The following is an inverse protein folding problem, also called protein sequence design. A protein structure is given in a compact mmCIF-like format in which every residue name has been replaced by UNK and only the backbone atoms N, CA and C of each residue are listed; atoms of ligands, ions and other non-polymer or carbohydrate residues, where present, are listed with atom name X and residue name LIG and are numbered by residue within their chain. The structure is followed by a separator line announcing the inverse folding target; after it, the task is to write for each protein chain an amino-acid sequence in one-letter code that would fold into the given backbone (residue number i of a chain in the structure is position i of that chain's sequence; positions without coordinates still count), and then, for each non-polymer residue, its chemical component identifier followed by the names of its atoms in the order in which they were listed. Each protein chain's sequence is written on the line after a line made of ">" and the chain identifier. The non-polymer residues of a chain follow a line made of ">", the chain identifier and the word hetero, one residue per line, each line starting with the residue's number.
data_IF_047685057592
#
_entry.id   IF_047685057592
#
_cell.length_a   1.000
_cell.length_b   1.000
_cell.length_c   1.000
_cell.angle_alpha   90.00
_cell.angle_beta   90.00
_cell.angle_gamma   90.00
#
_symmetry.space_group_name_H-M   'P 1'
#
loop_
_entity.id
_entity.type
_entity.pdbx_description
1 polymer ?
#
# COMPACT_ATOMS: atom_id res chain seq x y z
N UNK A 1 18.02 8.94 8.73
CA UNK A 1 18.33 8.97 9.87
C UNK A 1 18.72 7.85 10.57
N UNK A 2 17.69 7.14 10.50
CA UNK A 2 17.32 5.69 11.57
C UNK A 2 18.14 4.67 10.77
N UNK A 3 17.97 4.30 9.38
CA UNK A 3 18.65 3.74 8.32
C UNK A 3 20.17 4.18 8.76
N UNK A 4 20.85 5.53 9.45
CA UNK A 4 22.34 5.55 9.61
C UNK A 4 22.31 4.93 10.93
N UNK A 5 21.45 4.68 12.13
CA UNK A 5 21.29 4.04 13.41
C UNK A 5 21.42 2.98 13.58
N UNK A 6 20.76 2.04 12.47
CA UNK A 6 20.69 0.47 12.78
C UNK A 6 21.37 -0.04 11.77
N UNK A 7 22.43 0.77 10.66
CA UNK A 7 23.74 0.58 9.88
C UNK A 7 24.50 0.71 11.21
N UNK A 8 24.39 1.85 11.67
CA UNK A 8 25.48 1.73 13.05
C UNK A 8 25.77 0.66 14.05
N UNK A 9 24.27 0.11 14.07
CA UNK A 9 24.37 -0.88 14.71
C UNK A 9 24.44 -2.46 13.86
N UNK A 10 24.66 -2.89 13.40
CA UNK A 10 24.90 -3.58 12.45
C UNK A 10 26.33 -4.02 11.98
N UNK A 11 26.96 -2.66 11.92
CA UNK A 11 28.20 -2.37 11.78
C UNK A 11 28.96 -2.74 13.39
N UNK A 12 28.40 -2.12 13.93
CA UNK A 12 29.40 -2.86 15.73
C UNK A 12 28.80 -4.72 16.15
N UNK A 13 27.84 -4.66 15.60
CA UNK A 13 27.34 -6.53 16.24
C UNK A 13 28.44 -7.15 15.21
N UNK A 14 29.10 -6.70 13.99
CA UNK A 14 30.16 -7.44 13.07
C UNK A 14 31.50 -7.73 13.77
N UNK A 15 31.85 -6.56 14.80
CA UNK A 15 32.71 -6.42 15.87
C UNK A 15 33.11 -7.56 16.88
N UNK A 16 32.03 -7.31 17.45
CA UNK A 16 31.65 -8.61 18.81
C UNK A 16 32.07 -10.24 18.56
N UNK A 17 32.83 -10.65 17.57
CA UNK A 17 33.52 -11.73 17.37
C UNK A 17 35.02 -12.07 17.72
N UNK A 18 35.76 -12.14 19.07
CA UNK A 18 36.72 -12.51 19.62
C UNK A 18 37.65 -11.92 20.14
N UNK A 19 38.03 -12.13 21.13
CA UNK A 19 39.16 -11.90 22.09
C UNK A 19 39.48 -10.38 22.61
N UNK A 20 38.65 -9.51 22.94
CA UNK A 20 38.76 -7.99 23.09
C UNK A 20 39.11 -7.70 24.51
N UNK A 21 40.20 -6.97 24.82
CA UNK A 21 40.59 -6.50 26.13
C UNK A 21 39.92 -5.77 26.95
N UNK A 22 39.47 -5.90 28.62
CA UNK A 22 38.47 -4.95 29.05
C UNK A 22 38.95 -3.60 28.97
N UNK A 23 40.00 -2.79 28.17
CA UNK A 23 39.73 -1.30 27.99
C UNK A 23 39.81 -0.99 26.61
N UNK A 24 39.93 -2.36 25.58
CA UNK A 24 38.85 -2.10 24.31
C UNK A 24 37.37 -2.09 24.97
N UNK A 25 36.76 -3.01 25.40
CA UNK A 25 35.46 -3.17 25.42
C UNK A 25 34.67 -1.82 26.18
N UNK A 26 35.82 -1.21 26.94
CA UNK A 26 35.14 -0.05 27.35
C UNK A 26 35.46 1.69 26.54
N UNK A 27 35.98 1.49 25.39
CA UNK A 27 36.64 2.64 24.06
C UNK A 27 35.18 2.14 23.52
N UNK A 28 34.79 0.84 23.07
CA UNK A 28 33.86 0.44 22.18
C UNK A 28 32.36 0.89 22.53
N UNK A 29 32.23 1.09 24.16
CA UNK A 29 31.05 0.90 24.71
C UNK A 29 30.82 3.22 24.84
N UNK A 30 32.15 3.45 25.31
CA UNK A 30 32.02 4.99 25.28
C UNK A 30 31.69 5.87 23.89
N UNK A 31 32.25 4.82 23.06
CA UNK A 31 31.91 5.43 21.32
C UNK A 31 30.37 4.97 20.89
N UNK A 32 30.04 4.06 21.03
CA UNK A 32 28.60 3.41 21.20
C UNK A 32 27.46 4.86 22.06
N UNK A 33 28.19 4.83 22.82
CA UNK A 33 26.86 5.78 24.14
C UNK A 33 27.25 7.14 23.44
N UNK A 34 28.17 7.37 22.65
CA UNK A 34 27.94 8.98 22.25
C UNK A 34 27.29 9.13 21.20
N UNK A 35 27.57 7.83 19.97
CA UNK A 35 26.49 7.86 18.90
C UNK A 35 24.79 7.65 19.40
N UNK A 36 24.68 7.07 20.33
CA UNK A 36 23.24 6.87 21.10
C UNK A 36 22.78 8.33 21.16
N UNK A 37 24.04 8.97 21.76
CA UNK A 37 23.25 10.03 22.52
C UNK A 37 23.26 11.57 21.10
N UNK A 38 24.25 11.71 20.43
CA UNK A 38 24.29 12.30 18.60
C UNK A 38 23.11 11.83 17.97
N UNK A 39 22.64 10.85 18.04
CA UNK A 39 21.55 10.62 17.65
C UNK A 39 20.08 10.97 17.97
N UNK A 40 20.26 10.79 19.64
CA UNK A 40 18.87 11.24 19.98
C UNK A 40 18.23 12.43 20.14
N UNK A 41 19.59 13.49 20.10
CA UNK A 41 18.86 14.99 20.38
C UNK A 41 18.00 15.50 19.37
N UNK A 42 18.90 15.30 17.81
CA UNK A 42 17.87 16.14 16.11
C UNK A 42 16.65 15.23 16.44
N UNK A 43 16.87 13.98 16.88
CA UNK A 43 15.37 13.19 17.17
C UNK A 43 14.07 13.84 17.77
N UNK A 44 14.87 13.83 19.22
CA UNK A 44 13.42 14.59 20.20
C UNK A 44 13.14 15.71 19.18
N UNK A 45 14.19 16.71 18.94
CA UNK A 45 13.88 18.12 18.20
C UNK A 45 12.41 17.88 17.09
N UNK A 46 12.72 16.76 16.16
CA UNK A 46 11.62 16.33 15.43
C UNK A 46 10.74 15.66 15.99
N UNK A 47 10.65 15.32 16.74
CA UNK A 47 9.86 14.31 17.56
C UNK A 47 8.64 15.74 17.60
N UNK A 48 8.94 16.15 18.66
CA UNK A 48 8.08 17.83 19.01
C UNK A 48 7.62 18.38 18.07
N UNK A 49 8.30 18.44 16.91
CA UNK A 49 7.99 19.62 15.68
C UNK A 49 6.36 18.91 15.21
N UNK A 50 6.81 17.33 15.17
CA UNK A 50 5.80 16.01 14.85
C UNK A 50 5.08 15.95 15.74
N UNK A 51 4.67 16.59 16.39
CA UNK A 51 3.76 16.13 18.01
C UNK A 51 4.06 15.13 18.50
N UNK A 52 4.46 14.22 17.59
CA UNK A 52 5.07 12.69 18.00
C UNK A 52 6.08 12.17 19.30
N UNK A 53 5.73 13.31 20.42
CA UNK A 53 6.74 13.49 21.22
C UNK A 53 5.97 12.74 22.72
N UNK A 54 6.75 11.60 23.31
CA UNK A 54 6.31 11.01 24.58
C UNK A 54 6.67 11.62 25.34
N UNK A 55 5.69 11.70 26.47
CA UNK A 55 5.76 12.52 27.67
C UNK A 55 7.15 11.53 28.69
N UNK A 56 7.14 10.94 27.82
CA UNK A 56 8.63 9.64 28.85
C UNK A 56 9.99 10.69 29.14
N UNK A 57 10.27 10.91 30.15
CA UNK A 57 11.36 11.37 30.91
C UNK A 57 12.54 11.40 29.86
N UNK A 58 12.66 9.38 29.88
CA UNK A 58 13.97 9.41 29.48
C UNK A 58 14.48 10.14 28.14
N UNK A 59 13.40 10.51 27.34
CA UNK A 59 13.67 10.82 25.61
C UNK A 59 13.56 12.36 26.04
N UNK A 60 13.60 13.24 27.04
CA UNK A 60 13.48 14.68 27.64
C UNK A 60 14.92 14.91 28.34
N UNK A 61 15.93 13.60 28.52
CA UNK A 61 17.35 13.70 29.06
C UNK A 61 17.69 14.30 28.47
N UNK A 62 18.80 15.16 29.25
CA UNK A 62 20.25 16.18 28.59
C UNK A 62 21.02 15.44 27.85
N UNK A 63 21.84 15.21 26.90
CA UNK A 63 22.90 14.50 26.61
C UNK A 63 24.18 14.03 27.84
N UNK A 64 23.83 14.72 28.63
CA UNK A 64 24.70 14.40 30.14
C UNK A 64 23.91 13.39 30.51
N UNK A 65 22.64 13.65 30.86
CA UNK A 65 22.12 12.49 31.72
C UNK A 65 21.84 11.19 30.97
N UNK A 66 21.57 11.25 29.50
CA UNK A 66 21.90 10.26 28.50
C UNK A 66 22.91 9.46 28.48
N UNK A 67 24.41 10.17 28.68
CA UNK A 67 25.44 9.91 28.67
C UNK A 67 26.19 8.98 29.63
N UNK A 68 25.09 9.70 30.92
CA UNK A 68 25.65 8.64 31.85
C UNK A 68 24.90 7.86 32.43
N UNK A 69 23.67 7.59 31.99
CA UNK A 69 22.96 6.30 31.68
C UNK A 69 23.40 5.22 30.72
N UNK A 70 23.91 5.59 29.74
CA UNK A 70 25.02 4.81 28.87
C UNK A 70 25.77 4.01 29.40
N UNK A 71 26.48 5.27 29.98
CA UNK A 71 27.85 4.68 30.68
C UNK A 71 27.84 3.73 32.18
N UNK A 72 26.56 4.17 32.88
CA UNK A 72 26.45 3.66 34.10
C UNK A 72 24.99 3.00 34.21
N UNK A 73 25.06 1.90 34.66
CA UNK A 73 24.08 1.38 35.00
C UNK A 73 23.09 1.21 36.09
N UNK A 74 23.74 1.76 37.06
CA UNK A 74 23.59 2.17 38.94
C UNK A 74 22.12 3.42 38.59
N UNK A 75 21.95 4.41 37.75
CA UNK A 75 20.82 5.04 37.35
C UNK A 75 19.31 4.97 37.40
N UNK A 76 19.13 4.39 38.79
CA UNK A 76 17.86 3.64 39.38
C UNK A 76 16.81 4.12 38.02
N UNK A 77 16.49 5.56 38.35
CA UNK A 77 15.55 6.56 37.71
C UNK A 77 15.22 6.41 36.24
N UNK A 78 16.07 6.44 35.17
CA UNK A 78 16.00 6.26 34.16
C UNK A 78 15.97 4.89 33.61
N UNK A 79 16.55 3.95 34.64
CA UNK A 79 16.60 2.21 34.14
C UNK A 79 15.52 2.01 34.43
N UNK A 80 14.57 2.32 35.36
CA UNK A 80 12.99 2.12 35.93
C UNK A 80 12.24 3.06 35.00
N UNK A 81 12.43 3.64 34.28
CA UNK A 81 11.46 4.76 33.22
C UNK A 81 11.70 3.49 31.90
N UNK A 82 13.04 2.89 31.05
CA UNK A 82 12.70 2.41 30.23
C UNK A 82 12.43 0.72 30.15
N UNK A 83 12.60 0.22 31.44
CA UNK A 83 11.82 -0.77 31.72
C UNK A 83 10.09 -1.05 31.74
N UNK A 84 9.94 -0.07 31.86
CA UNK A 84 8.39 0.63 31.37
C UNK A 84 8.10 0.14 30.16
N UNK A 85 8.68 -0.17 28.74
CA UNK A 85 9.00 -0.19 27.91
C UNK A 85 8.59 -1.92 27.40
N UNK A 86 7.08 -1.99 26.98
CA UNK A 86 6.43 -3.36 26.85
C UNK A 86 7.49 -4.38 25.86
N UNK A 87 8.45 -3.87 25.08
CA UNK A 87 9.03 -4.74 24.21
C UNK A 87 10.25 -5.32 24.67
N UNK A 88 10.81 -4.43 25.94
CA UNK A 88 11.72 -4.69 26.66
C UNK A 88 11.50 -5.85 27.85
N UNK A 89 10.63 -6.34 28.35
CA UNK A 89 9.87 -6.99 29.13
C UNK A 89 10.45 -8.43 28.56
N UNK A 90 10.88 -8.74 27.53
CA UNK A 90 11.19 -10.10 26.83
C UNK A 90 12.63 -10.14 26.90
N UNK A 91 13.70 -9.14 27.71
CA UNK A 91 15.18 -9.54 27.89
C UNK A 91 15.35 -10.31 28.84
N UNK A 92 15.56 -11.58 29.05
CA UNK A 92 15.79 -12.18 30.26
C UNK A 92 16.73 -11.31 31.36
N UNK A 93 16.23 -10.87 31.78
CA UNK A 93 17.00 -9.65 33.29
C UNK A 93 17.99 -9.69 33.64
N UNK A 94 18.51 -11.18 33.27
CA UNK A 94 19.86 -11.11 34.24
C UNK A 94 21.21 -11.14 32.90
N UNK A 95 20.91 -11.21 31.75
CA UNK A 95 22.12 -10.87 30.97
C UNK A 95 22.18 -9.94 30.03
N UNK A 96 21.14 -9.10 29.75
CA UNK A 96 21.09 -8.08 29.27
C UNK A 96 21.28 -6.81 30.09
N UNK A 97 21.27 -6.84 31.44
CA UNK A 97 21.95 -5.47 32.31
C UNK A 97 23.25 -6.06 32.38
N UNK A 98 23.61 -7.08 32.10
CA UNK A 98 25.39 -7.78 32.02
C UNK A 98 26.09 -7.00 30.79
N UNK A 99 24.98 -6.73 29.70
CA UNK A 99 25.63 -7.08 28.50
C UNK A 99 24.90 -5.65 27.49
N UNK A 100 25.62 -4.22 27.93
CA UNK A 100 25.19 -2.69 28.04
C UNK A 100 24.75 -2.92 26.33
N UNK A 101 25.74 -3.71 25.49
CA UNK A 101 25.16 -3.18 23.87
C UNK A 101 23.28 -3.46 23.51
N UNK A 102 23.25 -4.41 23.70
CA UNK A 102 21.85 -5.31 23.58
C UNK A 102 20.71 -4.59 24.41
N UNK A 103 21.48 -3.89 25.03
CA UNK A 103 19.87 -2.92 25.73
C UNK A 103 20.06 -1.96 25.24
N UNK A 104 21.17 -0.92 24.89
CA UNK A 104 20.95 0.34 23.97
C UNK A 104 20.16 -0.26 22.76
N UNK A 105 20.38 -0.99 22.29
CA UNK A 105 19.83 -1.65 20.97
C UNK A 105 18.28 -1.62 20.89
N UNK A 106 17.86 -2.37 22.22
CA UNK A 106 16.56 -2.89 22.57
C UNK A 106 15.45 -1.52 22.60
N UNK A 107 16.07 -0.58 23.76
CA UNK A 107 15.91 0.85 23.23
C UNK A 107 15.69 1.87 22.52
N UNK A 108 16.85 1.82 21.29
CA UNK A 108 16.59 2.34 20.16
C UNK A 108 15.42 1.17 19.05
N UNK A 109 14.97 0.12 19.69
CA UNK A 109 14.19 -0.28 18.80
C UNK A 109 13.07 0.32 19.19
N UNK A 110 12.83 0.25 19.99
CA UNK A 110 11.32 0.97 21.40
C UNK A 110 11.10 1.75 20.51
N UNK A 111 12.64 2.87 20.65
CA UNK A 111 11.79 4.34 20.03
C UNK A 111 11.66 4.19 18.68
N UNK A 112 12.36 3.85 17.79
CA UNK A 112 11.70 3.65 16.41
C UNK A 112 10.65 3.27 16.14
N UNK A 113 9.88 2.02 16.97
CA UNK A 113 8.89 1.55 16.87
C UNK A 113 7.67 2.97 17.06
N UNK A 114 7.95 3.15 18.54
CA UNK A 114 7.42 4.52 18.71
C UNK A 114 7.07 5.84 17.60
N UNK A 115 8.24 6.09 17.30
CA UNK A 115 8.39 6.82 15.85
C UNK A 115 7.35 6.25 14.90
N UNK A 116 7.40 5.63 14.44
CA UNK A 116 6.81 4.63 13.16
C UNK A 116 5.66 5.05 13.39
N UNK A 117 5.16 4.11 14.73
CA UNK A 117 3.66 4.28 14.84
C UNK A 117 2.70 5.81 14.79
N UNK A 118 3.73 6.72 15.19
CA UNK A 118 2.84 8.19 15.98
C UNK A 118 3.32 9.00 14.14
N UNK A 119 4.30 8.75 13.70
CA UNK A 119 4.11 9.45 12.47
C UNK A 119 3.92 8.55 11.60
N UNK A 120 3.30 7.71 11.22
CA UNK A 120 2.20 6.84 10.28
C UNK A 120 0.48 7.34 10.40
N UNK A 121 0.40 6.94 11.64
CA UNK A 121 -1.16 7.65 12.49
C UNK A 121 -0.96 9.01 12.28
N UNK A 122 0.15 9.78 12.25
CA UNK A 122 -0.51 11.30 12.22
C UNK A 122 -0.50 11.42 10.52
N UNK A 123 0.36 10.86 10.19
CA UNK A 123 0.22 11.04 8.52
C UNK A 123 -1.04 10.26 8.22
N UNK A 124 -1.32 9.68 8.04
CA UNK A 124 -2.71 9.12 7.62
C UNK A 124 -3.67 9.76 8.21
N UNK A 125 -3.95 10.58 9.59
CA UNK A 125 -5.01 11.27 9.62
C UNK A 125 -4.93 13.01 8.55
N UNK A 126 -3.72 13.08 8.53
CA UNK A 126 -3.72 14.31 7.70
C UNK A 126 -4.35 14.15 6.57
N UNK A 127 -3.70 12.65 5.64
CA UNK A 127 -4.49 12.11 4.56
C UNK A 127 -6.34 11.92 4.68
N UNK A 128 -6.81 11.37 5.89
CA UNK A 128 -8.44 11.36 6.63
C UNK A 128 -8.65 12.79 6.16
N UNK A 129 -8.59 13.74 6.60
CA UNK A 129 -8.62 15.22 6.35
C UNK A 129 -8.10 16.21 5.26
N UNK A 130 -7.98 15.86 4.08
CA UNK A 130 -7.49 16.05 3.27
C UNK A 130 -6.14 17.40 2.96
N UNK A 131 -5.18 17.32 3.97
CA UNK A 131 -4.64 17.84 4.09
C UNK A 131 -3.17 17.72 3.58
N UNK A 132 -3.03 17.85 2.25
CA UNK A 132 -2.29 17.68 1.32
C UNK A 132 -1.29 18.11 1.31
N UNK A 133 -1.05 19.53 1.71
CA UNK A 133 0.07 20.23 2.09
C UNK A 133 1.32 20.12 3.13
N UNK A 134 0.61 18.76 4.21
CA UNK A 134 1.68 18.17 4.88
C UNK A 134 2.26 17.16 4.72
N UNK A 135 1.43 16.87 3.16
CA UNK A 135 2.30 15.58 2.79
C UNK A 135 4.16 15.64 3.04
N UNK A 136 4.71 16.76 2.03
CA UNK A 136 5.69 16.38 2.13
C UNK A 136 6.71 16.59 3.22
N UNK A 137 6.19 17.45 4.33
CA UNK A 137 6.57 17.42 5.84
C UNK A 137 7.03 16.00 6.44
N UNK A 138 5.46 15.03 6.26
CA UNK A 138 5.55 13.60 6.50
C UNK A 138 6.47 12.62 6.02
N UNK A 139 6.68 12.83 4.74
CA UNK A 139 7.64 11.97 3.52
C UNK A 139 8.94 12.45 4.76
N UNK A 140 9.29 13.36 4.65
CA UNK A 140 10.29 13.99 5.21
C UNK A 140 10.95 13.47 6.39
N UNK A 141 9.62 13.83 7.35
CA UNK A 141 9.71 12.66 8.95
C UNK A 141 9.87 11.08 8.66
N UNK A 142 10.13 10.55 7.41
CA UNK A 142 10.05 9.07 7.00
C UNK A 142 8.35 8.76 7.14
N UNK A 143 7.49 9.18 7.40
CA UNK A 143 5.79 8.62 6.78
C UNK A 143 6.36 7.64 5.72
N UNK A 144 5.79 6.48 5.90
CA UNK A 144 5.65 5.21 5.11
C UNK A 144 4.65 4.71 4.21
N UNK A 145 4.21 4.68 3.12
CA UNK A 145 2.99 4.84 2.42
C UNK A 145 2.72 3.21 2.51
N UNK A 146 3.47 2.37 2.91
CA UNK A 146 2.94 0.77 3.33
C UNK A 146 3.08 0.94 4.18
N UNK A 147 3.16 1.39 5.70
CA UNK A 147 2.94 1.38 7.05
C UNK A 147 1.15 0.73 7.53
N UNK A 148 1.62 -0.87 7.70
CA UNK A 148 -0.30 -1.08 7.94
C UNK A 148 -0.38 -0.12 9.57
N UNK A 149 -1.71 0.50 9.56
CA UNK A 149 -2.06 0.69 11.37
C UNK A 149 -2.37 -1.01 11.92
N UNK A 150 -2.24 -0.99 12.98
CA UNK A 150 -3.17 -2.07 13.56
C UNK A 150 -4.21 -1.64 13.71
N UNK A 151 -5.09 -2.22 13.07
CA UNK A 151 -6.59 -1.33 13.41
C UNK A 151 -7.36 -3.06 13.23
N UNK A 152 -7.43 -3.61 14.24
CA UNK A 152 -8.44 -4.87 14.17
C UNK A 152 -9.37 -5.38 13.36
N UNK A 153 -9.61 -4.03 12.78
CA UNK A 153 -11.32 -3.55 11.44
C UNK A 153 -10.54 -3.43 10.01
N UNK A 154 -9.06 -3.25 10.03
CA UNK A 154 -8.81 -2.88 9.06
C UNK A 154 -7.20 -2.58 9.14
N UNK A 155 -6.66 -4.08 8.15
CA UNK A 155 -4.74 -3.87 8.05
C UNK A 155 -5.00 -3.50 6.46
N UNK A 156 -5.52 -2.63 6.45
CA UNK A 156 -5.04 -1.79 4.92
C UNK A 156 -3.96 -0.76 5.46
N UNK A 157 -2.64 -0.35 4.36
CA UNK A 157 -1.66 0.18 4.50
C UNK A 157 -1.91 1.76 4.33
N UNK A 158 -1.12 2.86 4.22
CA UNK A 158 -1.79 3.83 4.52
C UNK A 158 -2.52 4.23 2.89
N UNK A 159 -1.49 3.58 1.73
CA UNK A 159 -1.58 3.92 0.65
C UNK A 159 -2.99 3.52 -0.02
N UNK A 160 -3.19 2.03 0.15
CA UNK A 160 -4.52 1.52 0.06
C UNK A 160 -5.45 2.48 0.06
N UNK A 161 -5.89 2.95 1.99
CA UNK A 161 -6.65 4.10 2.32
C UNK A 161 -6.46 5.27 1.93
N UNK A 162 -5.64 5.47 1.01
CA UNK A 162 -5.49 7.15 0.10
C UNK A 162 -5.92 6.93 -1.14
N UNK A 163 -5.81 5.82 -1.76
CA UNK A 163 -6.39 5.50 -2.81
C UNK A 163 -7.82 5.14 -2.69
N UNK A 164 -8.23 4.13 -1.63
CA UNK A 164 -9.69 4.18 -1.43
C UNK A 164 -10.54 4.84 -1.15
N UNK A 165 -10.20 5.86 -0.08
CA UNK A 165 -10.92 6.62 0.45
C UNK A 165 -10.18 8.27 0.27
N UNK A 166 -9.49 8.68 -0.56
CA UNK A 166 -8.86 9.35 -0.34
C UNK A 166 -9.22 10.32 -1.68
N UNK A 167 -10.91 10.62 -1.65
CA UNK A 167 -11.42 11.32 -3.23
C UNK A 167 -12.33 12.35 -2.00
N UNK A 168 -12.15 13.42 -1.08
CA UNK A 168 -13.50 14.42 -0.78
C UNK A 168 -13.58 15.16 -2.37
N UNK A 169 -15.08 14.95 -2.07
CA UNK A 169 -15.53 15.72 -4.16
C UNK A 169 -14.57 17.14 -3.28
N UNK A 170 -14.41 17.46 -4.85
CA UNK A 170 -13.89 18.85 -5.28
C UNK A 170 -11.98 19.39 -5.00
N UNK A 171 -10.94 17.77 -4.33
CA UNK A 171 -10.02 17.78 -4.32
C UNK A 171 -9.08 17.42 -5.19
N UNK A 172 -9.62 16.79 -6.37
CA UNK A 172 -9.14 16.20 -7.35
C UNK A 172 -7.40 16.69 -7.52
N UNK A 173 -6.87 18.30 -7.72
CA UNK A 173 -5.35 18.15 -8.24
C UNK A 173 -4.75 18.36 -6.80
N UNK A 174 -5.07 18.20 -5.96
CA UNK A 174 -4.60 17.90 -4.22
C UNK A 174 -4.15 16.44 -4.13
N UNK A 175 -5.06 15.55 -4.38
CA UNK A 175 -4.69 14.22 -4.47
C UNK A 175 -3.76 13.91 -5.51
N UNK A 176 -3.83 14.14 -6.80
CA UNK A 176 -2.55 13.69 -7.88
C UNK A 176 -1.51 14.28 -7.21
N UNK A 177 -1.83 15.36 -7.20
CA UNK A 177 -0.08 15.68 -6.53
C UNK A 177 0.69 15.10 -5.50
N UNK A 178 0.03 14.42 -4.06
CA UNK A 178 -0.10 13.66 -3.37
C UNK A 178 0.71 12.18 -3.72
N UNK A 179 -0.45 11.71 -4.37
CA UNK A 179 -0.17 10.25 -5.25
C UNK A 179 0.97 10.54 -6.11
N UNK A 180 1.49 10.89 -6.89
CA UNK A 180 2.93 11.50 -7.49
C UNK A 180 3.57 12.06 -6.31
N UNK A 181 3.98 12.23 -5.34
CA UNK A 181 5.01 11.92 -4.18
C UNK A 181 5.11 10.68 -3.36
N UNK A 182 3.88 10.39 -3.10
CA UNK A 182 3.79 8.87 -2.67
C UNK A 182 5.00 7.99 -3.48
N UNK A 183 4.26 7.95 -5.08
CA UNK A 183 4.70 7.07 -5.85
C UNK A 183 6.08 7.18 -6.51
N UNK A 184 6.69 8.63 -5.67
CA UNK A 184 8.14 8.47 -5.69
C UNK A 184 8.91 7.57 -4.92
N UNK A 185 8.51 6.81 -3.76
CA UNK A 185 9.05 5.71 -2.94
C UNK A 185 8.46 4.30 -3.41
N UNK A 186 9.37 3.35 -3.56
CA UNK A 186 8.83 2.25 -3.89
C UNK A 186 7.62 1.68 -2.86
N UNK A 187 6.43 1.76 -3.41
CA UNK A 187 4.99 1.51 -2.59
C UNK A 187 4.99 -0.09 -3.11
N UNK A 188 4.38 -1.04 -1.98
CA UNK A 188 3.41 -2.29 -2.27
C UNK A 188 2.28 -1.90 -2.87
N UNK A 189 1.97 -1.97 -4.02
CA UNK A 189 0.70 -2.49 -4.71
C UNK A 189 0.09 -3.46 -4.48
N UNK A 190 0.42 -4.79 -3.76
CA UNK A 190 -0.10 -5.80 -3.98
C UNK A 190 -0.96 -5.80 -2.38
N UNK A 191 -0.78 -4.77 -1.61
CA UNK A 191 -1.29 -4.95 -0.29
C UNK A 191 -2.93 -5.10 -0.50
N UNK A 192 -3.73 -5.90 -0.12
CA UNK A 192 -4.87 -6.05 0.06
C UNK A 192 -5.16 -5.75 1.99
N UNK A 193 -6.60 -5.10 2.21
CA UNK A 193 -6.99 -5.54 3.46
C UNK A 193 -7.14 -6.52 3.69
N UNK A 194 -6.54 -7.46 5.13
CA UNK A 194 -6.93 -8.84 5.53
C UNK A 194 -8.54 -8.87 5.90
N UNK A 195 -9.00 -7.87 5.98
CA UNK A 195 -10.49 -8.18 6.40
C UNK A 195 -11.94 -8.33 5.37
N UNK A 196 -11.30 -8.24 4.08
CA UNK A 196 -12.64 -8.55 2.83
C UNK A 196 -12.81 -7.62 2.35
N UNK A 197 -11.92 -6.81 2.19
CA UNK A 197 -12.14 -5.45 0.99
C UNK A 197 -11.53 -5.85 -0.34
N UNK A 198 -12.21 -5.63 -1.06
CA UNK A 198 -11.96 -5.92 -2.50
C UNK A 198 -10.62 -5.55 -2.83
N UNK A 199 -9.76 -6.64 -3.40
CA UNK A 199 -8.23 -5.82 -3.99
C UNK A 199 -7.08 -5.43 -3.47
N UNK A 200 -6.54 -5.11 -4.43
CA UNK A 200 -5.72 -3.84 -3.72
C UNK A 200 -5.56 -2.38 -4.44
N UNK A 201 -4.75 -1.53 -4.71
CA UNK A 201 -4.63 -0.60 -4.74
C UNK A 201 -5.09 0.24 -6.39
N UNK A 202 -5.31 -0.99 -7.18
CA UNK A 202 -5.21 -0.84 -8.82
C UNK A 202 -6.97 -1.50 -8.76
N UNK A 203 -7.59 -2.42 -7.90
CA UNK A 203 -8.94 -2.57 -8.30
C UNK A 203 -9.59 -1.95 -7.49
N UNK A 204 -8.66 -0.91 -6.25
CA UNK A 204 -9.67 -0.13 -6.09
C UNK A 204 -9.76 1.20 -6.78
N UNK A 205 -8.84 1.64 -7.22
CA UNK A 205 -8.41 3.08 -8.33
C UNK A 205 -9.72 2.66 -9.12
N UNK A 206 -10.03 1.44 -10.06
CA UNK A 206 -10.48 1.11 -11.20
C UNK A 206 -12.04 1.37 -10.64
N UNK A 207 -12.62 0.12 -9.48
CA UNK A 207 -13.69 0.53 -8.90
C UNK A 207 -14.15 2.13 -8.51
N UNK A 208 -13.68 3.21 -8.42
CA UNK A 208 -13.87 4.34 -8.13
C UNK A 208 -13.98 5.25 -9.00
N UNK A 209 -13.54 4.77 -10.51
CA UNK A 209 -13.28 4.81 -12.00
C UNK A 209 -12.42 6.34 -11.67
N UNK A 210 -11.58 6.11 -11.07
CA UNK A 210 -10.46 7.37 -11.41
C UNK A 210 -9.29 7.14 -12.27
N UNK A 211 -9.24 6.94 -13.30
CA UNK A 211 -8.85 6.90 -14.77
C UNK A 211 -7.32 7.87 -13.99
N UNK A 212 -6.93 8.77 -14.18
CA UNK A 212 -5.80 9.55 -13.95
C UNK A 212 -4.98 8.72 -12.89
N UNK A 213 -5.49 8.49 -12.10
CA UNK A 213 -5.05 7.47 -10.48
C UNK A 213 -4.40 6.77 -11.01
N UNK A 214 -5.37 5.42 -11.76
CA UNK A 214 -4.88 4.59 -12.30
C UNK A 214 -4.15 4.22 -12.61
N UNK A 215 -3.72 5.21 -14.17
CA UNK A 215 -2.53 5.50 -15.19
C UNK A 215 -0.95 5.95 -14.21
N UNK A 216 -1.07 6.44 -13.30
CA UNK A 216 0.04 6.91 -12.55
C UNK A 216 0.24 5.46 -11.60
N UNK A 217 -0.75 5.16 -10.85
CA UNK A 217 -0.14 3.59 -10.03
C UNK A 217 0.31 2.76 -10.98
N UNK A 218 -0.15 2.09 -12.40
CA UNK A 218 0.11 1.41 -13.01
C UNK A 218 1.45 1.60 -13.85
N UNK A 219 1.99 3.25 -14.02
CA UNK A 219 3.04 3.70 -14.83
C UNK A 219 4.24 3.39 -13.23
N UNK A 220 3.79 3.71 -12.35
CA UNK A 220 5.15 3.64 -11.34
C UNK A 220 5.04 2.44 -11.22
N UNK A 221 4.22 1.70 -10.75
CA UNK A 221 4.36 0.20 -10.49
C UNK A 221 4.86 -0.92 -11.13
N UNK A 222 4.90 0.11 -12.96
CA UNK A 222 5.35 -0.98 -14.00
C UNK A 222 4.26 -2.20 -14.14
N UNK A 223 3.06 -2.26 -13.75
CA UNK A 223 2.17 -2.72 -13.55
C UNK A 223 1.35 -3.22 -15.36
N UNK A 224 1.71 -4.41 -15.63
CA UNK A 224 1.26 -4.49 -16.95
C UNK A 224 0.49 -5.78 -17.40
N UNK A 225 -0.52 -6.13 -18.40
CA UNK A 225 -0.46 -7.31 -18.86
C UNK A 225 -1.36 -8.35 -17.72
N UNK A 226 -0.55 -9.72 -17.52
CA UNK A 226 -1.28 -10.71 -16.82
C UNK A 226 -1.06 -9.82 -15.13
N UNK A 227 -0.40 -9.04 -14.95
CA UNK A 227 -0.35 -8.77 -13.39
C UNK A 227 -1.48 -7.71 -12.87
N UNK A 228 -2.68 -7.18 -14.66
CA UNK A 228 -3.98 -6.40 -13.99
C UNK A 228 -4.97 -7.97 -14.21
N UNK A 229 -4.58 -9.56 -13.97
CA UNK A 229 -5.97 -10.20 -14.29
C UNK A 229 -5.87 -10.99 -13.04
N UNK A 230 -5.40 -10.67 -12.12
CA UNK A 230 -5.45 -11.23 -10.44
C UNK A 230 -5.20 -10.53 -9.64
N UNK A 231 -5.82 -10.29 -8.21
CA UNK A 231 -5.05 -9.22 -7.10
C UNK A 231 -5.11 -9.65 -6.06
N UNK A 232 -4.11 -11.40 -5.81
CA UNK A 232 -3.72 -11.94 -4.59
C UNK A 232 -4.17 -13.43 -4.86
N UNK A 233 -4.02 -13.62 -3.26
CA UNK A 233 -4.66 -14.80 -2.56
C UNK A 233 -5.64 -14.67 -2.25
N UNK A 234 -7.16 -16.03 -2.57
CA UNK A 234 -8.31 -15.68 -2.63
C UNK A 234 -8.54 -14.95 -3.88
N UNK A 235 -8.71 -14.41 -4.71
CA UNK A 235 -8.96 -13.32 -5.19
C UNK A 235 -10.48 -13.78 -6.30
N UNK A 236 -11.26 -12.84 -6.20
CA UNK A 236 -12.58 -13.27 -7.21
C UNK A 236 -12.76 -12.18 -8.20
N UNK A 237 -13.76 -12.57 -8.95
CA UNK A 237 -14.27 -11.60 -10.01
C UNK A 237 -14.48 -9.73 -9.32
N UNK A 238 -14.44 -9.31 -8.32
CA UNK A 238 -14.59 -8.25 -7.94
C UNK A 238 -13.14 -7.57 -7.80
N UNK A 239 -12.19 -8.06 -7.37
CA UNK A 239 -10.43 -8.25 -7.19
C UNK A 239 -9.96 -7.83 -8.64
N UNK A 240 -11.00 -8.18 -9.77
CA UNK A 240 -10.27 -8.15 -11.31
C UNK A 240 -10.34 -6.84 -11.79
N UNK A 241 -9.05 -5.98 -11.37
CA UNK A 241 -9.41 -4.13 -12.00
C UNK A 241 -10.41 -3.93 -13.23
N UNK A 242 -10.47 -4.65 -14.18
CA UNK A 242 -11.47 -4.37 -15.35
C UNK A 242 -12.61 -4.92 -14.89
N UNK A 243 -13.22 -6.01 -14.20
CA UNK A 243 -14.52 -6.30 -13.97
C UNK A 243 -14.68 -5.51 -12.86
N UNK A 244 -14.00 -4.83 -12.05
CA UNK A 244 -14.52 -4.15 -11.30
C UNK A 244 -14.62 -2.47 -11.75
N UNK A 245 -14.00 -2.59 -12.79
CA UNK A 245 -14.44 -1.33 -13.11
C UNK A 245 -15.43 -1.46 -14.83
N UNK A 246 -15.79 -2.24 -15.07
CA UNK A 246 -17.04 -2.37 -16.06
C UNK A 246 -18.22 -2.78 -15.37
N UNK A 247 -18.42 -3.05 -14.05
CA UNK A 247 -19.46 -3.49 -12.97
C UNK A 247 -20.01 -1.79 -12.28
N UNK A 248 -18.83 -1.85 -11.69
CA UNK A 248 -18.74 -0.74 -10.75
C UNK A 248 -18.99 0.85 -10.69
N UNK A 249 -17.73 1.33 -11.35
CA UNK A 249 -17.41 2.40 -12.20
C UNK A 249 -18.31 2.97 -13.25
N UNK A 250 -18.31 2.01 -13.95
CA UNK A 250 -18.45 2.07 -15.74
C UNK A 250 -18.19 3.23 -16.10
N UNK A 251 -16.54 3.78 -15.46
CA UNK A 251 -15.87 4.50 -16.09
C UNK A 251 -15.23 4.60 -17.40
N UNK A 252 -15.53 4.81 -18.57
CA UNK A 252 -14.96 4.36 -19.99
C UNK A 252 -13.13 4.54 -19.61
N UNK A 253 -13.01 5.84 -19.30
CA UNK A 253 -11.54 6.06 -19.50
C UNK A 253 -10.49 5.30 -18.42
N UNK A 254 -11.19 4.71 -17.38
CA UNK A 254 -10.82 3.99 -16.25
C UNK A 254 -10.51 2.09 -17.41
N UNK A 255 -10.96 2.05 -17.55
CA UNK A 255 -11.54 1.05 -19.19
C UNK A 255 -10.83 1.01 -20.05
N UNK A 256 -10.50 2.07 -20.59
CA UNK A 256 -9.09 2.30 -21.71
C UNK A 256 -7.73 2.14 -21.16
N UNK A 257 -7.63 2.72 -19.84
CA UNK A 257 -6.38 2.69 -19.33
C UNK A 257 -6.23 1.34 -18.97
N UNK A 258 -7.02 0.70 -18.47
CA UNK A 258 -6.80 -0.98 -18.09
C UNK A 258 -5.83 -1.76 -19.26
N UNK A 259 -7.02 -1.15 -20.61
CA UNK A 259 -7.21 -2.61 -21.76
C UNK A 259 -5.52 -1.78 -22.57
N UNK A 260 -5.37 -0.49 -22.37
CA UNK A 260 -3.74 0.11 -22.94
C UNK A 260 -2.72 -0.35 -22.41
N UNK A 261 -2.75 -1.08 -20.54
CA UNK A 261 -1.95 -1.28 -20.09
C UNK A 261 -2.00 -2.61 -20.18
N UNK A 262 -2.78 -3.58 -20.78
CA UNK A 262 -2.65 -4.82 -21.56
C UNK A 262 -3.74 -6.19 -20.48
N UNK A 263 -4.42 -5.47 -19.58
CA UNK A 263 -5.37 -6.12 -19.03
C UNK A 263 -6.45 -7.19 -20.00
N UNK A 264 -6.35 -8.40 -19.93
CA UNK A 264 -6.81 -9.42 -20.95
C UNK A 264 -8.64 -9.41 -20.76
N UNK A 265 -9.62 -9.06 -21.57
CA UNK A 265 -10.62 -8.45 -21.64
C UNK A 265 -11.80 -9.57 -21.63
N UNK A 266 -11.19 -10.69 -21.63
CA UNK A 266 -11.49 -11.85 -21.35
C UNK A 266 -11.75 -12.84 -20.11
N UNK A 267 -10.89 -12.28 -19.33
CA UNK A 267 -10.35 -12.63 -17.41
C UNK A 267 -11.81 -12.57 -17.29
N UNK A 268 -12.19 -13.51 -15.78
CA UNK A 268 -13.01 -13.61 -15.08
C UNK A 268 -12.49 -15.24 -14.28
N UNK A 269 -12.80 -15.44 -12.93
CA UNK A 269 -12.90 -16.08 -12.22
C UNK A 269 -13.89 -17.08 -12.35
N UNK A 270 -15.18 -16.16 -12.50
CA UNK A 270 -16.84 -17.12 -12.69
C UNK A 270 -17.25 -16.82 -14.56
N UNK A 271 -17.79 -17.79 -15.33
CA UNK A 271 -18.19 -17.80 -16.35
C UNK A 271 -19.27 -16.70 -16.44
N UNK A 272 -20.11 -15.97 -15.35
CA UNK A 272 -21.29 -14.69 -15.66
C UNK A 272 -20.69 -13.61 -15.90
N UNK A 273 -19.28 -13.57 -15.08
CA UNK A 273 -18.69 -12.03 -15.16
C UNK A 273 -17.66 -11.85 -16.27
N UNK A 274 -18.05 -12.13 -17.23
CA UNK A 274 -17.00 -11.53 -18.70
C UNK A 274 -17.47 -10.47 -18.71
N UNK A 275 -16.41 -9.18 -18.88
CA UNK A 275 -16.23 -8.53 -19.12
C UNK A 275 -17.71 -7.70 -20.15
N UNK A 276 -17.56 -8.18 -21.40
CA UNK A 276 -18.22 -7.95 -22.24
C UNK A 276 -19.76 -8.09 -22.20
N UNK A 277 -20.08 -9.62 -21.53
CA UNK A 277 -21.53 -9.92 -20.97
C UNK A 277 -21.72 -8.95 -19.91
N UNK A 278 -21.12 -8.72 -19.07
CA UNK A 278 -21.65 -7.35 -17.97
C UNK A 278 -22.10 -6.44 -19.00
N UNK A 279 -21.48 -5.64 -19.50
CA UNK A 279 -21.31 -4.25 -20.42
C UNK A 279 -22.43 -4.72 -21.42
N UNK A 280 -22.94 -5.77 -21.72
CA UNK A 280 -24.13 -5.85 -22.68
C UNK A 280 -25.15 -5.99 -21.59
N UNK A 281 -25.17 -6.90 -20.64
CA UNK A 281 -26.07 -6.79 -19.68
C UNK A 281 -26.62 -5.76 -18.92
N UNK A 282 -25.76 -5.08 -18.60
CA UNK A 282 -25.95 -3.64 -18.51
C UNK A 282 -26.18 -2.38 -19.02
N UNK A 283 -26.47 -2.76 -20.21
CA UNK A 283 -27.01 -2.00 -21.39
C UNK A 283 -25.79 -0.89 -21.67
N UNK A 284 -24.72 -0.93 -21.40
CA UNK A 284 -23.18 0.12 -21.53
C UNK A 284 -22.40 0.08 -22.73
N UNK A 285 -23.45 0.11 -23.74
CA UNK A 285 -22.59 0.25 -25.45
C UNK A 285 -21.33 0.65 -25.74
N UNK A 286 -21.17 1.66 -25.02
CA UNK A 286 -19.88 2.42 -25.12
C UNK A 286 -18.71 1.63 -24.88
N UNK A 287 -18.82 0.98 -23.36
CA UNK A 287 -17.85 -0.21 -22.84
C UNK A 287 -17.71 -1.43 -23.82
N UNK A 288 -18.97 -2.16 -24.08
CA UNK A 288 -19.30 -2.83 -24.52
C UNK A 288 -18.49 -2.95 -26.25
N UNK A 289 -18.76 -1.66 -26.93
CA UNK A 289 -17.40 -1.79 -27.94
C UNK A 289 -16.03 -1.59 -27.39
N UNK A 290 -15.77 -0.89 -26.75
CA UNK A 290 -14.46 -0.74 -26.47
C UNK A 290 -13.47 -1.98 -25.41
N UNK A 291 -14.79 -2.93 -25.18
CA UNK A 291 -13.82 -4.21 -25.12
C UNK A 291 -13.77 -5.10 -26.51
N UNK A 292 -14.70 -4.91 -27.04
CA UNK A 292 -14.93 -5.38 -28.76
C UNK A 292 -12.99 -4.60 -29.07
N UNK A 293 -13.17 -4.06 -28.94
CA UNK A 293 -11.74 -2.94 -29.69
C UNK A 293 -11.10 -4.16 -28.98
N UNK A 294 -10.74 -4.33 -27.73
CA UNK A 294 -9.52 -4.65 -27.61
C UNK A 294 -9.47 -6.05 -27.77
N UNK A 295 -10.05 -6.69 -28.21
CA UNK A 295 -10.39 -8.27 -28.66
C UNK A 295 -10.69 -9.08 -27.54
N UNK A 296 -11.89 -8.48 -27.10
CA UNK A 296 -13.60 -9.85 -26.10
C UNK A 296 -13.64 -10.59 -27.38
N UNK A 297 -13.70 -11.80 -26.74
CA UNK A 297 -14.30 -12.93 -27.44
C UNK A 297 -15.87 -12.69 -27.44
N UNK A 298 -16.26 -12.96 -28.56
CA UNK A 298 -17.64 -12.75 -28.89
C UNK A 298 -18.06 -14.24 -28.73
N UNK A 299 -17.79 -15.45 -28.41
CA UNK A 299 -18.42 -16.75 -28.46
C UNK A 299 -18.10 -17.33 -26.78
N UNK A 300 -17.20 -16.10 -25.99
CA UNK A 300 -17.84 -16.59 -24.37
C UNK A 300 -19.42 -16.21 -24.17
N UNK A 301 -20.29 -17.34 -23.71
CA UNK A 301 -21.33 -17.12 -23.38
C UNK A 301 -21.54 -16.76 -21.60
N UNK A 302 -22.71 -16.89 -21.07
CA UNK A 302 -22.79 -17.18 -19.43
C UNK A 302 -22.29 -18.26 -18.79
N UNK A 303 -22.49 -19.53 -19.29
CA UNK A 303 -21.97 -20.93 -18.86
C UNK A 303 -20.85 -21.33 -19.81
N UNK A 304 -19.71 -20.49 -20.24
CA UNK A 304 -18.15 -20.61 -20.84
C UNK A 304 -18.57 -20.41 -22.39
N UNK A 305 -17.44 -21.10 -23.05
CA UNK A 305 -17.00 -21.37 -24.21
C UNK A 305 -18.39 -21.79 -25.21
N UNK A 306 -18.55 -20.85 -26.21
CA UNK A 306 -20.00 -21.34 -27.27
C UNK A 306 -21.28 -22.13 -25.83
N UNK A 307 -21.14 -21.50 -24.88
CA UNK A 307 -22.38 -22.91 -23.82
C UNK A 307 -23.11 -21.47 -23.07
N UNK A 308 -24.48 -21.95 -23.08
CA UNK A 308 -25.51 -20.88 -22.56
C UNK A 308 -25.75 -19.65 -23.59
N UNK A 309 -25.93 -18.42 -22.97
CA UNK A 309 -26.44 -17.53 -23.90
C UNK A 309 -25.48 -16.50 -24.32
N UNK A 310 -25.27 -16.32 -25.41
CA UNK A 310 -23.51 -15.61 -26.10
C UNK A 310 -23.98 -14.21 -26.21
N UNK A 311 -22.88 -13.17 -26.34
CA UNK A 311 -22.97 -11.71 -26.42
C UNK A 311 -23.84 -11.69 -27.17
N UNK A 312 -23.78 -12.13 -28.78
CA UNK A 312 -25.05 -11.88 -29.35
C UNK A 312 -26.50 -11.85 -29.39
N UNK A 313 -26.73 -13.09 -28.80
CA UNK A 313 -28.20 -13.37 -27.98
C UNK A 313 -28.69 -12.14 -27.06
N UNK A 314 -27.37 -12.04 -25.86
CA UNK A 314 -27.93 -11.05 -25.27
C UNK A 314 -28.01 -9.31 -26.14
N UNK A 315 -27.50 -9.27 -26.64
CA UNK A 315 -27.21 -7.76 -27.67
C UNK A 315 -28.70 -8.07 -28.21
N UNK A 316 -29.49 -8.68 -29.14
CA UNK A 316 -30.57 -8.72 -29.53
C UNK A 316 -31.96 -8.65 -28.62
N UNK A 317 -31.52 -9.67 -27.43
CA UNK A 317 -32.70 -9.46 -26.47
C UNK A 317 -32.37 -8.07 -25.83
N UNK A 318 -32.21 -6.86 -25.94
CA UNK A 318 -31.92 -5.79 -25.41
C UNK A 318 -32.96 -5.11 -25.73
N UNK A 319 -33.31 -4.52 -24.03
CA UNK A 319 -34.63 -3.51 -24.16
C UNK A 319 -33.73 -2.04 -23.72
N UNK A 320 -34.65 -0.74 -24.64
CA UNK A 320 -34.35 0.49 -23.46
C UNK A 320 -33.32 0.89 -23.93
N UNK A 321 -32.66 0.92 -24.98
CA UNK A 321 -31.45 1.58 -25.69
C UNK A 321 -31.83 1.61 -27.16
N UNK A 322 -30.87 2.88 -27.66
CA UNK A 322 -31.82 3.09 -28.97
C UNK A 322 -31.58 2.26 -30.02
N UNK A 323 -32.69 1.89 -30.82
CA UNK A 323 -32.52 0.76 -31.78
C UNK A 323 -31.45 0.84 -32.82
N UNK A 324 -30.87 2.01 -32.54
CA UNK A 324 -29.65 2.24 -33.80
C UNK A 324 -28.35 1.77 -33.11
N UNK A 325 -28.05 1.88 -31.55
CA UNK A 325 -26.74 1.72 -31.13
C UNK A 325 -26.89 -0.05 -31.18
N UNK A 326 -28.09 -0.52 -30.66
CA UNK A 326 -28.60 -1.75 -30.45
C UNK A 326 -27.87 -2.55 -32.25
N UNK A 327 -28.64 -2.04 -32.92
CA UNK A 327 -28.12 -2.70 -34.15
C UNK A 327 -26.69 -2.64 -34.43
N UNK A 328 -26.06 -1.26 -34.37
CA UNK A 328 -24.50 -1.41 -34.66
C UNK A 328 -23.38 -2.55 -34.03
N UNK A 329 -24.43 -2.17 -32.63
CA UNK A 329 -23.82 -3.85 -31.36
C UNK A 329 -23.86 -5.17 -32.05
N UNK A 330 -25.03 -5.51 -32.57
CA UNK A 330 -25.33 -6.91 -32.81
C UNK A 330 -24.76 -6.83 -34.54
N UNK A 331 -24.72 -5.82 -35.49
CA UNK A 331 -23.85 -6.03 -36.44
C UNK A 331 -22.33 -6.40 -36.52
N UNK A 332 -21.91 -5.52 -35.09
CA UNK A 332 -20.65 -5.68 -34.62
C UNK A 332 -20.08 -7.41 -34.76
N UNK A 333 -21.20 -7.81 -33.65
CA UNK A 333 -21.09 -9.04 -32.92
C UNK A 333 -21.35 -10.09 -34.36
N UNK A 334 -21.90 -10.02 -34.63
CA UNK A 334 -22.20 -11.20 -36.14
C UNK A 334 -20.91 -10.98 -36.67
N UNK A 335 -20.41 -9.78 -37.01
CA UNK A 335 -18.93 -9.75 -38.10
C UNK A 335 -17.96 -10.68 -37.39
N UNK A 336 -17.71 -10.46 -35.68
CA UNK A 336 -16.80 -11.13 -35.43
C UNK A 336 -17.03 -12.28 -35.21
N UNK A 337 -17.88 -13.03 -34.96
CA UNK A 337 -18.13 -14.62 -34.70
C UNK A 337 -18.19 -15.15 -36.28
N UNK A 338 -17.66 -14.83 -37.36
CA UNK A 338 -17.30 -15.48 -38.56
C UNK A 338 -15.96 -15.02 -38.41
N UNK A 339 -14.91 -14.52 -37.51
CA UNK A 339 -13.34 -15.10 -37.31
C UNK A 339 -12.95 -16.46 -36.34
N UNK A 340 -12.54 -16.56 -37.03
CA UNK A 340 -11.44 -18.07 -36.97
C UNK A 340 -11.29 -18.27 -35.62
N UNK A 341 -10.82 -17.39 -35.12
CA UNK A 341 -10.97 -17.21 -33.27
C UNK A 341 -11.92 -17.39 -32.27
N UNK A 342 -12.97 -17.04 -32.78
CA UNK A 342 -14.50 -16.60 -32.09
C UNK A 342 -15.11 -18.14 -32.64
N UNK A 343 -14.77 -19.03 -33.34
CA UNK A 343 -15.60 -20.10 -33.38
C UNK A 343 -15.86 -20.88 -32.29
N UNK A 344 -17.04 -21.81 -32.75
CA UNK A 344 -17.50 -22.68 -31.47
C UNK A 344 -17.30 -24.23 -32.54
N UNK A 345 -16.35 -24.62 -32.67
CA UNK A 345 -15.96 -25.67 -33.04
C UNK A 345 -16.44 -26.65 -32.60
#
# INVERSE_FOLDING_TARGET
>A
MFQLLLKTSVIIGACILWLASPTTQAEDLSKLCQTFVQASQPYTQTAKQAGCYTDMPFWQASPTALTNWCLNTDDEQLTADVLQFQTIDRLDDSQALHNKSHFIEAVLKQRQFEWDECVNTKFLDSLKKGDYQSVPQWLKWGANPDYVQYDPNDHSNIFYYFICNGIPKGKTVGFIKTLRLLLKKPVNLDLSPTNGGSGNAISCAALLGNAQALELILKAGKVEGSGLNSSGENANDWDVPLISAVTFSKDLESIKVLLKYGADPNFSFETENKPLLIAIKDKQLAIAHTLLDAGAAVNLGDKGKCQGKLPLQYAQDLSGVAAKEQQRLIQRLQHLMQVPKNACD
#
